data_IF_894921879716
#
_entry.id   IF_894921879716
#
_cell.length_a   1.000
_cell.length_b   1.000
_cell.length_c   1.000
_cell.angle_alpha   90.00
_cell.angle_beta   90.00
_cell.angle_gamma   90.00
#
_symmetry.space_group_name_H-M   'P 1'
#
loop_
_entity.id
_entity.type
_entity.pdbx_description
1 polymer ?
#
# COMPACT_ATOMS: atom_id res chain seq x y z
N UNK A 1 3.79 1.14 -16.26
CA UNK A 1 4.22 -0.66 -17.07
C UNK A 1 5.52 -0.40 -16.56
N UNK A 2 6.53 0.67 -16.23
CA UNK A 2 7.68 0.24 -15.38
C UNK A 2 7.99 -0.22 -14.07
N UNK A 3 7.21 0.58 -13.64
CA UNK A 3 7.39 -0.05 -12.21
C UNK A 3 6.63 -1.29 -11.98
N UNK A 4 5.45 -1.98 -12.56
CA UNK A 4 5.55 -2.95 -12.47
C UNK A 4 6.29 -4.05 -12.84
N UNK A 5 7.00 -3.72 -14.16
CA UNK A 5 8.27 -4.42 -14.44
C UNK A 5 9.03 -4.55 -13.50
N UNK A 6 9.95 -3.57 -13.04
CA UNK A 6 10.35 -3.34 -11.56
C UNK A 6 10.48 -4.64 -10.91
N UNK A 7 9.41 -4.31 -9.93
CA UNK A 7 8.63 -4.71 -8.69
C UNK A 7 8.41 -6.47 -9.78
N UNK A 8 8.00 -6.47 -10.29
CA UNK A 8 7.95 -8.13 -11.09
C UNK A 8 9.06 -8.52 -10.62
N UNK A 9 10.31 -8.50 -11.35
CA UNK A 9 11.62 -8.15 -11.70
C UNK A 9 12.33 -8.54 -10.49
N UNK A 10 11.95 -7.67 -9.50
CA UNK A 10 12.41 -7.64 -7.69
C UNK A 10 11.99 -8.13 -6.98
N UNK A 11 10.71 -8.92 -7.28
CA UNK A 11 9.90 -9.70 -5.95
C UNK A 11 10.27 -11.28 -6.81
N UNK A 12 10.48 -11.70 -8.06
CA UNK A 12 10.39 -12.75 -9.07
C UNK A 12 12.46 -12.90 -8.04
N UNK A 13 13.00 -12.23 -7.89
CA UNK A 13 14.63 -11.91 -7.65
C UNK A 13 15.03 -12.23 -5.91
N UNK A 14 13.65 -12.14 -5.31
CA UNK A 14 13.57 -12.11 -3.71
C UNK A 14 12.92 -13.91 -3.49
N UNK A 15 11.90 -13.94 -4.21
CA UNK A 15 10.81 -14.77 -3.80
C UNK A 15 11.33 -15.97 -4.99
N UNK A 16 11.54 -15.86 -5.92
CA UNK A 16 12.02 -17.44 -6.84
C UNK A 16 10.17 -17.39 -7.55
N UNK A 17 9.29 -16.69 -7.18
CA UNK A 17 8.02 -16.98 -8.10
C UNK A 17 7.50 -15.47 -8.41
N UNK A 18 6.17 -15.16 -9.15
CA UNK A 18 6.09 -13.98 -10.13
C UNK A 18 4.61 -14.07 -8.87
N UNK A 19 4.90 -12.98 -7.70
CA UNK A 19 3.87 -12.29 -7.32
C UNK A 19 2.96 -11.33 -7.67
N UNK A 20 1.69 -12.22 -7.90
CA UNK A 20 0.47 -11.05 -8.85
C UNK A 20 0.44 -9.71 -8.19
N UNK A 21 0.14 -10.04 -6.83
CA UNK A 21 -0.33 -8.58 -6.02
C UNK A 21 0.82 -8.02 -6.13
N UNK A 22 1.88 -8.48 -6.22
CA UNK A 22 3.41 -7.43 -5.80
C UNK A 22 3.75 -6.55 -7.36
N UNK A 23 3.16 -7.42 -8.16
CA UNK A 23 3.32 -6.70 -9.65
C UNK A 23 2.36 -5.42 -10.11
N UNK A 24 0.98 -5.77 -9.47
CA UNK A 24 0.15 -4.71 -9.59
C UNK A 24 0.54 -3.44 -8.25
N UNK A 25 0.83 -4.02 -7.22
CA UNK A 25 1.38 -2.87 -6.45
C UNK A 25 2.25 -2.13 -6.93
N UNK A 26 3.35 -2.40 -7.29
CA UNK A 26 4.52 -2.26 -8.53
C UNK A 26 3.95 -1.34 -9.71
N UNK A 27 2.71 -1.41 -10.28
CA UNK A 27 2.09 -0.60 -11.18
C UNK A 27 2.13 0.40 -10.73
N UNK A 28 0.70 0.29 -9.58
CA UNK A 28 0.42 1.26 -8.72
C UNK A 28 1.45 2.67 -7.64
N UNK A 29 2.84 1.70 -7.49
CA UNK A 29 4.00 2.64 -6.86
C UNK A 29 3.98 3.44 -8.31
N UNK A 30 4.39 3.14 -9.56
CA UNK A 30 4.73 3.48 -10.61
C UNK A 30 4.08 4.84 -10.59
N UNK A 31 2.84 4.53 -10.96
CA UNK A 31 1.68 5.97 -11.45
C UNK A 31 1.69 6.60 -9.99
N UNK A 32 1.94 6.35 -8.34
CA UNK A 32 2.06 7.26 -7.68
C UNK A 32 3.61 8.26 -7.58
N UNK A 33 4.25 7.43 -8.04
CA UNK A 33 5.74 8.05 -7.99
C UNK A 33 5.58 9.25 -9.32
N UNK A 34 5.16 8.70 -10.05
CA UNK A 34 5.13 9.85 -11.07
C UNK A 34 4.04 10.79 -11.07
N UNK A 35 3.07 10.70 -10.32
CA UNK A 35 1.89 11.64 -10.50
C UNK A 35 2.60 13.41 -10.14
N UNK A 36 2.99 13.62 -9.46
CA UNK A 36 3.71 15.13 -8.25
C UNK A 36 4.20 15.56 -9.46
N UNK A 37 4.97 15.23 -10.27
CA UNK A 37 5.95 15.54 -11.69
C UNK A 37 5.39 15.41 -13.04
N UNK A 38 4.38 15.00 -13.03
CA UNK A 38 4.31 14.14 -15.19
C UNK A 38 4.57 15.32 -15.97
N UNK A 39 4.03 16.19 -15.50
CA UNK A 39 3.38 17.60 -16.51
C UNK A 39 5.38 18.31 -17.08
N UNK A 40 6.24 18.08 -15.72
CA UNK A 40 7.44 19.26 -15.93
C UNK A 40 9.08 17.95 -16.32
N UNK A 41 8.86 16.24 -16.26
CA UNK A 41 9.51 15.45 -16.75
C UNK A 41 9.59 15.39 -18.19
N UNK A 42 10.72 14.48 -18.35
CA UNK A 42 10.85 14.03 -20.18
C UNK A 42 10.43 12.21 -19.65
N UNK A 43 10.12 11.45 -20.56
CA UNK A 43 9.42 10.54 -20.84
C UNK A 43 10.82 9.63 -20.27
N UNK A 44 11.70 9.46 -20.87
CA UNK A 44 12.80 8.61 -19.86
C UNK A 44 13.43 8.81 -18.21
N UNK A 45 12.71 10.08 -17.85
CA UNK A 45 13.05 10.50 -16.33
C UNK A 45 11.58 10.12 -15.83
N UNK A 46 10.47 9.62 -16.54
CA UNK A 46 9.41 9.36 -15.68
C UNK A 46 9.34 7.81 -15.76
N UNK A 47 9.80 7.46 -16.86
CA UNK A 47 10.21 5.45 -16.61
C UNK A 47 11.56 5.87 -15.50
N UNK A 48 12.52 6.18 -14.78
CA UNK A 48 12.93 5.93 -14.07
C UNK A 48 12.65 6.35 -12.80
N UNK A 49 11.45 7.42 -12.44
CA UNK A 49 10.82 7.63 -11.47
C UNK A 49 9.92 6.23 -11.03
N UNK A 50 9.14 5.42 -12.07
CA UNK A 50 8.56 4.84 -11.75
C UNK A 50 8.87 3.58 -11.66
N UNK A 51 10.21 3.42 -12.49
CA UNK A 51 11.30 1.78 -11.74
C UNK A 51 11.48 2.13 -10.13
N UNK A 52 11.38 3.02 -9.93
CA UNK A 52 12.22 3.25 -8.32
C UNK A 52 11.21 3.00 -7.72
N UNK A 53 9.77 3.95 -7.61
CA UNK A 53 8.45 3.38 -7.14
C UNK A 53 8.36 1.89 -7.10
N UNK A 54 8.27 1.58 -8.19
CA UNK A 54 8.65 -0.59 -8.42
C UNK A 54 9.02 -0.93 -7.05
N UNK A 55 10.20 -0.58 -7.24
CA UNK A 55 11.44 -1.16 -6.43
C UNK A 55 10.85 -1.12 -4.72
N UNK A 56 10.90 0.48 -4.78
CA UNK A 56 10.17 0.89 -3.38
C UNK A 56 9.12 -0.09 -2.41
N UNK A 57 7.70 -0.18 -3.84
CA UNK A 57 6.47 -1.09 -3.13
C UNK A 57 7.30 -2.50 -3.04
N UNK A 58 8.67 -2.99 -3.46
CA UNK A 58 8.47 -4.69 -3.29
C UNK A 58 9.57 -4.59 -1.89
N UNK A 59 10.36 -3.71 -1.92
CA UNK A 59 11.26 -3.28 -0.29
C UNK A 59 10.66 -3.23 0.90
N UNK A 60 9.71 -1.91 0.26
CA UNK A 60 8.95 -1.54 1.99
C UNK A 60 8.02 -3.21 2.07
N UNK A 61 7.33 -3.63 1.21
CA UNK A 61 6.60 -4.83 1.37
C UNK A 61 7.53 -5.88 2.44
N UNK A 62 8.91 -6.06 2.09
CA UNK A 62 9.85 -7.10 2.72
C UNK A 62 9.88 -5.78 4.08
N UNK A 63 10.48 -5.11 4.12
CA UNK A 63 10.66 -4.13 5.73
C UNK A 63 9.20 -4.27 6.31
N UNK A 64 8.36 -4.31 6.09
CA UNK A 64 6.83 -4.15 6.75
C UNK A 64 7.06 -6.05 7.41
N UNK A 65 6.82 -6.57 6.24
CA UNK A 65 7.31 -7.99 7.02
C UNK A 65 8.49 -8.31 8.23
N UNK A 66 9.13 -7.85 7.84
CA UNK A 66 10.73 -8.64 8.76
C UNK A 66 10.17 -7.18 9.81
N UNK A 67 9.61 -5.91 10.24
CA UNK A 67 9.11 -5.15 11.23
C UNK A 67 7.94 -5.70 11.84
N UNK A 68 7.22 -7.11 11.92
CA UNK A 68 5.88 -7.31 11.98
C UNK A 68 4.43 -6.50 11.59
N UNK A 69 4.72 -5.31 11.11
CA UNK A 69 3.84 -4.82 10.91
C UNK A 69 2.81 -4.95 9.57
N UNK A 70 1.43 -5.55 9.94
CA UNK A 70 0.34 -5.80 8.72
C UNK A 70 0.22 -4.55 8.10
N UNK A 71 -0.10 -4.84 6.37
CA UNK A 71 -0.39 -3.81 5.63
C UNK A 71 -1.01 -4.91 4.01
N UNK A 72 -2.08 -5.34 4.58
CA UNK A 72 -3.03 -6.49 3.66
C UNK A 72 -2.86 -5.98 2.13
N UNK A 73 -2.83 -4.62 1.84
CA UNK A 73 -2.88 -4.26 0.63
C UNK A 73 -1.52 -3.51 -0.12
N UNK A 74 -0.58 -3.45 1.06
CA UNK A 74 0.51 -2.31 0.36
C UNK A 74 0.19 -1.68 0.28
N UNK A 75 -0.72 -0.40 1.25
CA UNK A 75 -0.81 0.69 1.01
C UNK A 75 0.12 1.92 1.73
N UNK A 76 1.01 1.06 2.74
CA UNK A 76 2.40 1.57 3.21
C UNK A 76 3.35 2.01 2.27
N UNK A 77 3.88 1.19 1.60
CA UNK A 77 5.05 0.77 0.69
C UNK A 77 4.50 1.35 -0.56
N UNK A 78 3.19 1.31 -1.41
CA UNK A 78 2.60 2.09 -2.80
C UNK A 78 2.04 3.36 -2.17
N UNK A 79 1.78 3.98 -1.05
CA UNK A 79 1.26 5.16 -1.42
C UNK A 79 2.20 6.37 -0.46
N UNK A 80 3.04 5.80 0.84
CA UNK A 80 3.75 6.44 1.57
C UNK A 80 4.76 6.74 0.77
N UNK A 81 5.57 5.21 0.93
CA UNK A 81 7.17 4.89 0.54
C UNK A 81 7.11 5.73 -1.49
N UNK A 82 6.49 4.98 -2.50
CA UNK A 82 6.23 6.00 -3.54
C UNK A 82 6.16 7.49 -4.08
N UNK A 83 4.44 7.56 -2.52
CA UNK A 83 4.74 8.92 -2.77
C UNK A 83 5.67 10.28 -2.36
N UNK A 84 6.60 9.78 -1.27
CA UNK A 84 7.70 10.35 -0.79
C UNK A 84 8.56 10.93 -2.24
N UNK A 85 8.78 9.53 -2.66
CA UNK A 85 9.77 9.30 -3.73
C UNK A 85 9.39 10.23 -4.85
N UNK A 86 8.03 10.27 -5.44
CA UNK A 86 7.35 11.03 -6.13
C UNK A 86 7.72 12.43 -6.13
N UNK A 87 7.32 13.07 -4.97
CA UNK A 87 7.80 14.38 -3.94
C UNK A 87 9.25 14.80 -4.34
N UNK A 88 9.92 14.06 -3.79
CA UNK A 88 11.40 14.34 -3.70
C UNK A 88 11.94 14.24 -5.58
N UNK A 89 11.35 13.57 -6.45
CA UNK A 89 11.43 13.79 -7.88
C UNK A 89 11.53 14.86 -8.65
N UNK A 90 9.97 15.10 -8.02
CA UNK A 90 10.00 16.94 -8.86
C UNK A 90 11.26 17.70 -8.32
N UNK A 91 11.56 17.68 -7.12
CA UNK A 91 12.90 18.67 -6.84
C UNK A 91 14.10 18.08 -7.65
N UNK A 92 14.18 16.67 -7.68
CA UNK A 92 15.56 16.60 -8.35
C UNK A 92 15.40 16.50 -9.85
N UNK A 93 14.39 16.24 -10.62
CA UNK A 93 14.23 15.91 -11.86
C UNK A 93 13.48 16.90 -12.54
N UNK A 94 12.62 17.63 -12.26
CA UNK A 94 11.59 18.68 -12.41
C UNK A 94 12.07 19.64 -13.62
N UNK A 95 11.36 20.26 -14.78
CA UNK A 95 11.87 20.88 -15.30
C UNK A 95 11.40 22.25 -14.58
N UNK A 96 12.82 22.81 -14.33
CA UNK A 96 12.64 24.27 -13.14
C UNK A 96 11.89 25.25 -13.68
N UNK A 97 12.06 25.59 -14.92
CA UNK A 97 10.67 26.54 -15.85
C UNK A 97 9.70 26.32 -16.23
N UNK A 98 9.43 25.13 -16.43
CA UNK A 98 7.95 24.64 -15.98
C UNK A 98 6.89 24.28 -15.22
N UNK A 99 8.02 24.14 -14.11
CA UNK A 99 7.57 24.27 -12.74
C UNK A 99 6.92 25.33 -12.12
N UNK A 100 8.19 26.75 -12.84
CA UNK A 100 7.46 28.21 -12.66
C UNK A 100 7.78 28.85 -11.53
N UNK A 101 8.12 28.29 -10.70
CA UNK A 101 8.31 28.56 -9.20
C UNK A 101 9.26 29.89 -8.77
N UNK A 102 10.40 29.43 -9.80
CA UNK A 102 11.89 30.82 -9.63
C UNK A 102 12.62 30.18 -8.92
N UNK A 103 12.61 28.52 -8.12
CA UNK A 103 13.67 28.09 -7.15
C UNK A 103 14.55 27.83 -7.83
N UNK A 104 15.78 27.71 -7.24
CA UNK A 104 16.79 27.17 -7.40
C UNK A 104 16.61 25.65 -7.50
N UNK A 105 17.60 24.11 -8.21
CA UNK A 105 17.18 23.29 -7.47
C UNK A 105 17.36 22.65 -6.01
N UNK A 106 17.93 23.13 -5.60
CA UNK A 106 18.39 23.18 -4.32
C UNK A 106 17.53 23.59 -3.50
N UNK A 107 17.27 24.85 -3.53
CA UNK A 107 15.60 25.49 -2.52
C UNK A 107 14.54 24.25 -3.10
N UNK A 108 14.32 24.27 -4.22
CA UNK A 108 13.19 23.07 -5.19
C UNK A 108 13.29 21.46 -4.04
N UNK A 109 14.46 21.15 -3.80
CA UNK A 109 14.66 19.87 -3.01
C UNK A 109 13.92 20.74 -1.58
N UNK A 110 14.79 21.58 -0.97
CA UNK A 110 14.43 21.55 0.27
C UNK A 110 12.54 22.02 0.44
N UNK A 111 12.47 22.45 -0.18
CA UNK A 111 10.74 22.86 -0.61
C UNK A 111 9.47 21.41 -0.54
N UNK A 112 10.14 20.65 -1.44
CA UNK A 112 9.78 19.35 -1.29
C UNK A 112 10.28 18.68 -0.26
N UNK A 113 11.18 18.64 0.66
CA UNK A 113 11.27 17.46 2.10
C UNK A 113 10.65 18.67 3.46
N UNK A 114 10.51 19.90 2.76
CA UNK A 114 9.32 20.59 3.92
C UNK A 114 8.03 20.08 3.68
N UNK A 115 7.47 20.03 2.25
CA UNK A 115 6.35 19.81 2.39
C UNK A 115 5.95 17.87 2.15
N UNK A 116 6.51 17.11 2.21
CA UNK A 116 6.71 15.82 3.05
C UNK A 116 6.67 15.67 4.67
N UNK A 117 7.52 17.11 5.20
CA UNK A 117 7.39 16.46 7.05
C UNK A 117 5.99 17.32 7.12
N UNK A 118 5.82 18.47 6.75
CA UNK A 118 4.85 19.26 6.60
C UNK A 118 3.39 17.88 7.05
N UNK A 119 3.26 17.35 5.75
CA UNK A 119 1.98 16.59 5.40
C UNK A 119 2.27 15.00 6.23
N UNK A 120 3.58 14.67 6.77
CA UNK A 120 3.36 13.65 7.47
C UNK A 120 2.80 14.17 8.73
N UNK A 121 3.11 15.16 9.30
CA UNK A 121 3.21 15.36 10.56
C UNK A 121 1.52 15.29 11.00
N UNK A 122 1.13 16.35 9.83
CA UNK A 122 -0.47 16.89 9.66
C UNK A 122 -1.33 15.60 9.29
N UNK A 123 -0.82 14.69 8.92
CA UNK A 123 -1.84 13.36 8.18
C UNK A 123 -1.92 12.26 9.58
N UNK A 124 -0.49 12.01 9.75
CA UNK A 124 -0.34 10.98 11.32
C UNK A 124 -1.13 12.02 12.00
N UNK A 125 -0.93 13.01 12.42
CA UNK A 125 -1.59 13.27 13.81
C UNK A 125 -2.82 13.65 13.77
N UNK A 126 -3.45 14.07 12.39
CA UNK A 126 -5.22 13.87 12.46
C UNK A 126 -5.59 12.71 12.18
N UNK A 127 -5.07 12.05 11.74
CA UNK A 127 -5.58 10.51 11.70
C UNK A 127 -5.30 9.46 12.65
N UNK A 128 -4.49 9.78 13.60
CA UNK A 128 -3.97 8.95 14.90
C UNK A 128 -5.30 9.44 15.55
N UNK A 129 -5.30 10.84 16.16
CA UNK A 129 -6.33 11.64 16.47
C UNK A 129 -7.62 10.78 16.35
N UNK A 130 -7.80 11.08 15.18
CA UNK A 130 -9.26 10.79 14.41
C UNK A 130 -9.70 9.30 14.72
N UNK A 131 -8.85 8.25 14.38
CA UNK A 131 -8.68 6.46 15.05
C UNK A 131 -8.74 6.06 16.39
N UNK A 132 -8.16 6.97 17.23
CA UNK A 132 -8.19 7.17 18.75
C UNK A 132 -9.55 7.06 19.39
N UNK A 133 -10.26 8.76 18.53
CA UNK A 133 -11.59 8.92 18.78
C UNK A 133 -12.54 7.63 18.79
N UNK A 134 -12.61 7.40 17.22
CA UNK A 134 -13.19 6.69 16.94
C UNK A 134 -13.26 4.96 17.41
N UNK A 135 -12.03 4.49 18.38
CA UNK A 135 -11.99 3.17 18.30
C UNK A 135 -12.01 3.44 20.09
N UNK A 136 -12.68 4.66 20.83
CA UNK A 136 -13.63 4.42 22.08
C UNK A 136 -15.18 4.98 21.57
N UNK A 137 -15.49 5.12 20.59
CA UNK A 137 -16.84 4.95 20.50
C UNK A 137 -17.60 3.54 20.15
N UNK A 138 -16.42 2.94 18.82
CA UNK A 138 -17.01 1.88 18.70
C UNK A 138 -15.81 0.99 18.45
N UNK A 139 -15.06 -0.35 18.99
CA UNK A 139 -14.23 -0.86 18.86
C UNK A 139 -13.88 -0.77 17.09
N UNK A 140 -13.22 -0.92 16.89
CA UNK A 140 -12.41 -0.42 15.85
C UNK A 140 -11.67 -2.21 15.24
N UNK A 141 -10.74 -2.47 16.31
CA UNK A 141 -10.49 -3.65 15.89
C UNK A 141 -11.29 -4.95 16.35
N UNK A 142 -11.49 -6.42 15.14
CA UNK A 142 -12.23 -7.01 16.12
C UNK A 142 -11.42 -8.31 16.67
N UNK A 143 -12.47 -9.07 17.51
CA UNK A 143 -12.00 -10.38 18.79
C UNK A 143 -11.13 -11.15 17.96
N UNK A 144 -9.90 -11.09 18.73
CA UNK A 144 -8.56 -12.01 18.26
C UNK A 144 -9.12 -13.09 17.70
N UNK A 145 -10.45 -14.07 18.14
CA UNK A 145 -10.65 -14.91 17.95
C UNK A 145 -11.05 -15.13 16.59
N UNK A 146 -12.16 -13.92 15.93
CA UNK A 146 -12.30 -13.60 14.94
C UNK A 146 -11.23 -13.29 13.70
N UNK A 147 -10.04 -13.14 14.10
CA UNK A 147 -8.46 -12.47 13.77
C UNK A 147 -8.10 -13.63 12.98
N UNK A 148 -7.89 -14.81 13.89
CA UNK A 148 -7.26 -16.24 13.97
C UNK A 148 -7.93 -16.86 13.08
N UNK A 149 -9.48 -16.77 12.99
CA UNK A 149 -10.43 -17.74 12.23
C UNK A 149 -10.03 -17.29 10.67
N UNK A 150 -9.84 -15.84 10.85
CA UNK A 150 -9.85 -15.25 9.00
C UNK A 150 -11.08 -14.26 9.33
N UNK A 151 -10.79 -13.55 8.85
CA UNK A 151 -12.32 -12.39 8.63
C UNK A 151 -13.29 -12.13 7.39
N UNK A 152 -12.54 -13.00 6.50
CA UNK A 152 -13.25 -13.43 5.54
C UNK A 152 -14.55 -14.33 5.77
N UNK A 153 -14.38 -15.42 6.66
CA UNK A 153 -15.18 -16.14 7.72
C UNK A 153 -15.90 -15.63 8.79
N UNK A 154 -15.31 -15.01 9.07
CA UNK A 154 -16.25 -14.28 10.30
C UNK A 154 -16.78 -12.77 10.28
N UNK A 155 -16.50 -12.19 9.61
CA UNK A 155 -17.45 -11.13 8.84
C UNK A 155 -18.50 -11.27 7.97
N UNK A 156 -18.30 -12.01 6.70
CA UNK A 156 -18.12 -11.93 5.59
C UNK A 156 -18.93 -13.57 5.26
N UNK A 157 -19.12 -14.61 6.13
CA UNK A 157 -19.47 -15.62 5.79
C UNK A 157 -18.79 -16.47 4.47
N UNK A 158 -17.58 -15.81 4.21
CA UNK A 158 -17.04 -16.79 2.85
C UNK A 158 -16.59 -17.68 3.26
N UNK A 159 -15.86 -18.87 2.91
CA UNK A 159 -14.75 -19.53 3.13
C UNK A 159 -14.57 -19.58 1.72
N UNK A 160 -13.07 -18.88 1.79
CA UNK A 160 -12.49 -19.45 0.47
C UNK A 160 -12.32 -20.61 0.30
N UNK A 161 -11.75 -21.85 -0.35
CA UNK A 161 -11.37 -22.77 -0.90
C UNK A 161 -9.88 -23.35 -0.44
N UNK A 162 -9.13 -22.83 0.92
CA UNK A 162 -8.37 -23.60 1.45
C UNK A 162 -9.34 -24.34 2.50
N UNK A 163 -9.05 -25.63 2.30
CA UNK A 163 -8.96 -26.57 4.11
C UNK A 163 -9.18 -26.05 4.96
N UNK A 164 -10.14 -25.29 5.67
CA UNK A 164 -10.29 -24.90 7.12
C UNK A 164 -10.71 -26.37 7.91
N UNK A 165 -9.45 -26.05 8.81
CA UNK A 165 -9.31 -27.18 9.78
C UNK A 165 -10.65 -27.86 10.38
N UNK A 166 -11.17 -28.97 10.76
CA UNK A 166 -12.87 -29.06 11.09
C UNK A 166 -12.50 -28.32 12.04
N UNK A 167 -11.80 -28.14 13.24
CA UNK A 167 -12.11 -27.94 14.59
C UNK A 167 -12.48 -26.17 14.67
N UNK A 168 -11.77 -25.56 13.52
CA UNK A 168 -12.12 -23.89 13.14
C UNK A 168 -13.37 -24.31 12.75
N UNK A 169 -13.89 -24.86 11.95
CA UNK A 169 -15.23 -24.67 11.45
C UNK A 169 -16.41 -24.83 12.86
N UNK A 170 -15.81 -26.50 13.31
CA UNK A 170 -16.84 -26.79 14.91
C UNK A 170 -17.08 -25.71 15.67
N UNK A 171 -15.87 -24.59 16.34
CA UNK A 171 -16.28 -23.54 16.99
C UNK A 171 -17.32 -22.44 16.13
N UNK A 172 -17.07 -21.71 15.38
CA UNK A 172 -17.89 -21.52 14.56
C UNK A 172 -19.63 -21.31 14.43
N UNK A 173 -19.72 -23.09 14.35
CA UNK A 173 -20.94 -23.74 13.70
C UNK A 173 -22.19 -23.05 15.72
N UNK A 174 -20.71 -23.03 16.52
CA UNK A 174 -21.47 -22.79 17.77
C UNK A 174 -22.07 -21.59 17.80
N UNK A 175 -21.73 -20.55 17.52
CA UNK A 175 -21.81 -19.40 17.44
C UNK A 175 -22.88 -18.83 16.37
N UNK A 176 -24.05 -18.34 16.36
CA UNK A 176 -24.99 -17.89 15.50
C UNK A 176 -24.52 -16.87 14.49
N UNK A 177 -23.49 -17.68 13.56
CA UNK A 177 -23.39 -17.08 12.31
C UNK A 177 -24.53 -17.78 11.08
N UNK A 178 -25.50 -16.43 10.80
CA UNK A 178 -26.33 -16.93 9.67
C UNK A 178 -25.73 -18.12 8.72
N UNK A 179 -25.91 -18.87 8.12
CA UNK A 179 -25.57 -19.72 6.86
C UNK A 179 -25.95 -19.25 5.76
N UNK A 180 -25.22 -19.44 5.01
CA UNK A 180 -25.97 -18.79 3.98
C UNK A 180 -26.62 -19.94 3.05
N UNK A 181 -27.72 -19.23 2.44
CA UNK A 181 -28.46 -20.32 1.90
C UNK A 181 -28.10 -21.10 1.01
N UNK A 182 -28.04 -22.02 1.41
CA UNK A 182 -27.70 -23.31 0.37
C UNK A 182 -28.78 -23.42 -1.13
N UNK A 183 -28.06 -22.61 -2.12
CA UNK A 183 -28.83 -23.02 -3.47
C UNK A 183 -28.78 -23.95 -3.68
N UNK A 184 -30.36 -25.19 -3.59
CA UNK A 184 -29.81 -26.31 -3.94
C UNK A 184 -30.27 -26.06 -5.73
N UNK A 185 -28.85 -26.45 -6.41
CA UNK A 185 -29.09 -27.00 -8.12
C UNK A 185 -29.49 -28.27 -7.77
N UNK A 186 -30.98 -28.68 -8.31
CA UNK A 186 -30.89 -29.59 -9.44
C UNK A 186 -30.88 -29.39 -10.61
#
# INVERSE_FOLDING_TARGET
AVGALSAGSLGFAVQNHVNVTQFVNGCLAGLVAITAGCFAVSTPVACLIGLVGGMISVGGDELLKYLGIDDAVGAIPVHLGAGIWGTLAVGLYGNLEILGTGLTRGEQIGVQLLGILVCAVWVFGVAYITVRLLDRITPLRVPAEHEDAGLNLSEHGEVEDYEIPEHVLAEFRGTNVRQPHSTDRE
#
